data_IF_892698894808
#
_entry.id   IF_892698894808
#
_cell.length_a   1.000
_cell.length_b   1.000
_cell.length_c   1.000
_cell.angle_alpha   90.00
_cell.angle_beta   90.00
_cell.angle_gamma   90.00
#
_symmetry.space_group_name_H-M   'P 1'
#
loop_
_entity.id
_entity.type
_entity.pdbx_description
1 polymer ?
#
# COMPACT_ATOMS: atom_id res chain seq x y z
N UNK A 1 -40.10 60.09 -3.47
CA UNK A 1 -40.02 58.92 -2.52
C UNK A 1 -38.96 58.16 -1.83
N UNK A 2 -38.75 57.88 -0.75
CA UNK A 2 -37.54 57.51 -0.36
C UNK A 2 -37.82 56.12 -0.29
N UNK A 3 -36.68 55.45 -0.84
CA UNK A 3 -37.19 53.63 -1.21
C UNK A 3 -36.43 53.46 0.44
N UNK A 4 -37.09 52.56 1.20
CA UNK A 4 -36.40 52.29 2.39
C UNK A 4 -35.87 51.14 2.29
N UNK A 5 -34.26 51.12 2.62
CA UNK A 5 -33.53 49.90 2.39
C UNK A 5 -33.12 48.71 3.30
N UNK A 6 -34.20 47.65 3.09
CA UNK A 6 -33.97 46.31 3.40
C UNK A 6 -32.62 46.16 4.17
N UNK A 7 -32.31 45.93 5.49
CA UNK A 7 -31.40 45.88 6.35
C UNK A 7 -30.98 44.56 6.16
N UNK A 8 -29.98 44.07 6.01
CA UNK A 8 -29.51 42.87 6.21
C UNK A 8 -30.14 41.76 7.96
N UNK A 9 -30.39 40.89 7.99
CA UNK A 9 -30.76 40.39 9.21
C UNK A 9 -29.85 39.79 9.82
N UNK A 10 -30.11 39.44 11.24
CA UNK A 10 -29.80 38.13 11.86
C UNK A 10 -29.88 36.63 11.32
N UNK A 11 -31.42 36.88 10.95
CA UNK A 11 -31.04 35.54 10.32
C UNK A 11 -30.46 34.79 8.94
N UNK A 12 -30.31 36.06 7.80
CA UNK A 12 -29.70 35.88 6.86
C UNK A 12 -27.95 35.46 7.18
N UNK A 13 -27.46 36.46 8.27
CA UNK A 13 -26.20 36.19 8.85
C UNK A 13 -25.63 34.77 9.19
N UNK A 14 -26.48 34.21 10.29
CA UNK A 14 -27.20 32.49 11.16
C UNK A 14 -27.01 31.59 9.69
N UNK A 15 -27.71 32.01 8.52
CA UNK A 15 -27.68 31.01 7.54
C UNK A 15 -26.80 30.91 6.96
N UNK A 16 -25.79 32.58 6.69
CA UNK A 16 -24.91 31.96 5.87
C UNK A 16 -23.81 31.32 6.77
N UNK A 17 -23.40 31.44 8.03
CA UNK A 17 -22.33 31.02 8.54
C UNK A 17 -22.91 29.34 9.25
N UNK A 18 -24.11 29.12 8.72
CA UNK A 18 -24.26 27.34 8.86
C UNK A 18 -24.33 26.72 7.56
N UNK A 19 -23.99 27.80 6.49
CA UNK A 19 -24.13 26.54 5.03
C UNK A 19 -22.46 26.81 5.26
N UNK A 20 -21.76 27.96 5.75
CA UNK A 20 -20.29 28.07 5.52
C UNK A 20 -19.77 27.21 6.65
N UNK A 21 -20.03 26.85 7.91
CA UNK A 21 -19.96 26.00 8.66
C UNK A 21 -20.07 24.21 8.08
N UNK A 22 -21.00 24.27 7.50
CA UNK A 22 -21.49 22.58 7.13
C UNK A 22 -20.27 22.25 5.30
N UNK A 23 -20.61 23.44 4.62
CA UNK A 23 -19.29 23.63 3.49
C UNK A 23 -17.81 22.50 3.99
N UNK A 24 -17.45 23.94 5.45
CA UNK A 24 -16.19 23.59 5.88
C UNK A 24 -16.04 22.62 6.26
N UNK A 25 -17.42 21.86 7.14
CA UNK A 25 -16.85 20.31 7.44
C UNK A 25 -16.95 19.09 6.10
N UNK A 26 -17.38 19.81 5.32
CA UNK A 26 -17.84 18.75 3.83
C UNK A 26 -16.19 18.93 2.95
N UNK A 27 -15.65 19.93 3.07
CA UNK A 27 -14.42 20.20 2.30
C UNK A 27 -13.35 19.01 3.44
N UNK A 28 -13.13 19.04 4.76
CA UNK A 28 -12.36 18.78 5.33
C UNK A 28 -12.56 17.20 5.22
N UNK A 29 -13.83 16.58 5.95
CA UNK A 29 -14.07 15.64 5.18
C UNK A 29 -13.85 14.84 4.41
N UNK A 30 -14.04 15.54 3.04
CA UNK A 30 -13.24 15.04 1.86
C UNK A 30 -11.75 15.34 1.94
N UNK A 31 -11.14 16.06 2.29
CA UNK A 31 -9.70 15.60 2.32
C UNK A 31 -9.09 14.53 2.87
N UNK A 32 -9.82 14.37 3.82
CA UNK A 32 -9.47 13.30 4.90
C UNK A 32 -9.58 12.21 4.42
N UNK A 33 -10.97 11.62 3.99
CA UNK A 33 -11.42 10.44 3.13
C UNK A 33 -10.48 10.28 2.39
N UNK A 34 -9.98 11.31 1.36
CA UNK A 34 -8.91 11.16 0.04
C UNK A 34 -7.46 10.93 0.25
N UNK A 35 -7.16 11.50 2.17
CA UNK A 35 -5.69 10.90 2.17
C UNK A 35 -5.43 9.69 2.75
N UNK A 36 -6.67 9.51 3.68
CA UNK A 36 -7.09 7.59 4.22
C UNK A 36 -7.04 6.56 2.49
N UNK A 37 -7.64 7.09 1.69
CA UNK A 37 -7.66 6.22 0.66
C UNK A 37 -6.33 5.84 0.09
N UNK A 38 -5.74 7.23 0.23
CA UNK A 38 -4.45 6.75 -0.86
C UNK A 38 -2.98 6.16 0.56
N UNK A 39 -3.76 6.07 1.50
CA UNK A 39 -2.59 5.44 2.38
C UNK A 39 -2.54 4.23 2.37
N UNK A 40 -4.18 3.39 2.26
CA UNK A 40 -4.38 2.40 2.24
C UNK A 40 -4.26 1.42 0.44
N UNK A 41 -4.15 2.71 -0.29
CA UNK A 41 -3.98 2.03 -1.32
C UNK A 41 -2.29 1.76 -1.58
N UNK A 42 -1.76 2.82 -0.73
CA UNK A 42 -0.35 2.52 -0.81
C UNK A 42 0.27 1.55 0.05
N UNK A 43 -0.46 1.17 1.02
CA UNK A 43 0.35 0.10 1.65
C UNK A 43 -0.07 -1.25 1.31
N UNK A 44 -1.25 -1.18 0.17
CA UNK A 44 -1.92 -2.58 -0.68
C UNK A 44 -0.69 -2.61 -2.04
N UNK A 45 -0.50 -1.68 -2.45
CA UNK A 45 0.47 -1.66 -3.50
C UNK A 45 2.06 -1.84 -3.53
N UNK A 46 2.52 -1.44 -1.82
CA UNK A 46 3.52 -2.05 -1.56
C UNK A 46 4.19 -3.79 -1.12
N UNK A 47 3.20 -3.80 -0.80
CA UNK A 47 2.51 -5.49 -0.32
C UNK A 47 2.55 -6.35 -1.83
N UNK A 48 1.59 -5.81 -2.88
CA UNK A 48 1.88 -6.32 -4.48
C UNK A 48 3.09 -6.51 -4.84
N UNK A 49 3.80 -5.17 -4.94
CA UNK A 49 5.51 -5.20 -5.57
C UNK A 49 5.85 -5.93 -4.87
N UNK A 50 6.09 -6.31 -3.25
CA UNK A 50 7.03 -7.06 -2.64
C UNK A 50 6.84 -8.44 -3.20
N UNK A 51 5.18 -8.82 -3.22
CA UNK A 51 4.96 -9.65 -3.69
C UNK A 51 5.88 -10.49 -5.33
N UNK A 52 5.78 -9.39 -6.01
CA UNK A 52 5.88 -9.77 -7.62
C UNK A 52 7.59 -9.75 -7.73
N UNK A 53 8.59 -8.65 -6.98
CA UNK A 53 9.53 -8.79 -6.78
C UNK A 53 10.51 -10.29 -6.09
N UNK A 54 9.64 -10.75 -5.12
CA UNK A 54 9.75 -12.21 -4.25
C UNK A 54 9.49 -13.42 -5.66
N UNK A 55 8.38 -13.50 -6.14
CA UNK A 55 7.80 -14.37 -7.59
C UNK A 55 8.75 -14.43 -8.83
N UNK A 56 9.49 -12.68 -8.55
CA UNK A 56 10.27 -12.47 -9.98
C UNK A 56 11.77 -12.74 -9.80
N UNK A 57 12.01 -13.00 -8.61
CA UNK A 57 13.73 -13.40 -8.06
C UNK A 57 13.70 -15.10 -8.14
N UNK A 58 12.52 -15.13 -7.53
CA UNK A 58 12.36 -17.25 -7.79
C UNK A 58 12.13 -17.72 -8.93
N UNK A 59 11.46 -16.82 -9.47
CA UNK A 59 11.48 -17.54 -11.29
C UNK A 59 12.55 -17.26 -12.44
N UNK A 60 13.57 -16.27 -11.76
CA UNK A 60 14.83 -16.04 -12.37
C UNK A 60 15.34 -16.98 -12.09
N UNK A 61 15.72 -17.28 -10.40
CA UNK A 61 16.73 -18.23 -10.24
C UNK A 61 16.17 -19.46 -10.58
N UNK A 62 14.91 -20.26 -10.34
CA UNK A 62 14.53 -21.52 -10.92
C UNK A 62 15.01 -21.73 -12.05
N UNK A 63 14.74 -20.86 -13.20
CA UNK A 63 14.70 -20.98 -14.88
C UNK A 63 16.21 -21.10 -15.01
N UNK A 64 17.44 -20.77 -14.00
CA UNK A 64 18.78 -21.14 -13.89
C UNK A 64 19.59 -22.24 -13.43
N UNK A 65 18.79 -23.08 -12.92
CA UNK A 65 18.90 -24.20 -11.88
C UNK A 65 19.97 -25.01 -13.56
N UNK A 66 20.44 -25.72 -12.63
CA UNK A 66 21.64 -26.64 -13.69
C UNK A 66 22.15 -27.79 -12.23
N UNK A 67 21.69 -29.19 -12.89
CA UNK A 67 22.57 -30.09 -11.52
C UNK A 67 23.65 -31.00 -11.62
N UNK A 68 24.73 -29.51 -10.99
CA UNK A 68 25.66 -29.43 -10.61
C UNK A 68 25.67 -29.76 -8.99
N UNK A 69 26.34 -30.69 -8.33
CA UNK A 69 26.90 -30.87 -7.00
C UNK A 69 27.28 -29.72 -6.54
N UNK A 70 27.16 -29.63 -5.47
CA UNK A 70 27.77 -28.51 -4.38
C UNK A 70 29.09 -29.03 -3.82
N UNK A 71 30.04 -28.54 -2.96
CA UNK A 71 30.74 -28.40 -2.58
C UNK A 71 30.63 -29.31 -1.03
N UNK A 72 29.49 -28.83 -0.57
CA UNK A 72 28.87 -29.03 0.63
C UNK A 72 27.80 -30.32 0.76
N UNK A 73 27.79 -30.65 -0.36
CA UNK A 73 26.29 -31.56 -0.68
C UNK A 73 26.51 -32.34 -1.72
N UNK A 74 26.43 -33.49 -1.66
CA UNK A 74 26.54 -34.82 -2.49
C UNK A 74 25.21 -34.84 -3.80
N UNK A 75 24.32 -34.18 -3.32
CA UNK A 75 22.94 -34.18 -3.79
C UNK A 75 23.09 -32.62 -4.94
N UNK A 76 22.16 -32.88 -5.54
CA UNK A 76 22.04 -31.71 -7.11
C UNK A 76 21.35 -30.39 -6.66
N UNK A 77 20.38 -30.82 -5.71
CA UNK A 77 19.21 -30.35 -4.96
C UNK A 77 18.94 -30.48 -3.56
N UNK A 78 18.69 -29.65 -2.48
CA UNK A 78 18.82 -29.90 -1.42
C UNK A 78 17.22 -29.06 -0.62
N UNK A 79 16.65 -29.63 -0.30
CA UNK A 79 15.23 -29.34 0.45
C UNK A 79 15.58 -29.91 2.20
N UNK A 80 15.13 -29.02 3.16
CA UNK A 80 15.25 -29.98 4.06
C UNK A 80 14.87 -28.84 5.20
N UNK A 81 14.62 -28.93 6.33
CA UNK A 81 13.90 -28.46 8.08
C UNK A 81 15.70 -27.66 9.00
N UNK A 82 14.99 -26.17 8.91
CA UNK A 82 15.92 -25.48 9.94
C UNK A 82 17.47 -25.70 9.17
N UNK A 83 17.33 -25.65 8.11
CA UNK A 83 18.33 -25.28 7.50
C UNK A 83 19.10 -24.47 6.66
N UNK A 84 20.14 -23.40 6.11
CA UNK A 84 20.80 -22.26 5.77
C UNK A 84 20.41 -20.83 7.07
N UNK A 85 19.96 -21.57 8.23
CA UNK A 85 19.58 -20.62 9.04
C UNK A 85 18.06 -20.44 9.27
N UNK A 86 17.56 -20.84 8.00
CA UNK A 86 15.82 -20.81 8.15
C UNK A 86 15.30 -21.39 9.61
N UNK A 87 14.21 -20.88 9.86
CA UNK A 87 13.20 -21.07 11.06
C UNK A 87 12.49 -22.28 10.71
N UNK A 88 12.27 -22.63 8.98
CA UNK A 88 11.34 -23.77 8.77
C UNK A 88 11.76 -24.02 7.89
N UNK A 89 11.31 -24.67 6.40
CA UNK A 89 11.93 -24.89 5.30
C UNK A 89 13.28 -24.29 4.78
N UNK A 90 14.30 -24.83 4.08
CA UNK A 90 15.15 -24.44 3.18
C UNK A 90 15.22 -25.32 1.87
N UNK A 91 15.75 -24.65 0.81
CA UNK A 91 16.03 -24.93 -0.69
C UNK A 91 17.66 -24.75 -1.28
N UNK A 92 18.44 -25.08 -1.59
CA UNK A 92 19.79 -25.16 -1.96
C UNK A 92 19.72 -25.42 -3.18
N UNK A 93 20.20 -25.16 -4.44
CA UNK A 93 20.33 -25.73 -5.89
C UNK A 93 21.68 -24.60 -6.41
N UNK A 94 22.53 -25.35 -7.14
CA UNK A 94 23.29 -24.40 -8.05
C UNK A 94 22.33 -24.12 -9.54
N UNK A 95 23.37 -22.44 -9.99
CA UNK A 95 22.43 -22.18 -10.79
C UNK A 95 23.12 -21.30 -11.70
N UNK A 96 23.46 -21.23 -12.94
CA UNK A 96 24.10 -20.24 -13.80
C UNK A 96 24.64 -18.80 -13.35
#
# INVERSE_FOLDING_TARGET
MIQRARGFTLVEMLLALAILAALSVAAVTVLQNVMRADTLTRDKGGRMQALQLTFSQMAADFSQIIPRRSRDSASLFFAGRFQLGSDDWAIAFNRN
#
